data_IF_985204097154
#
_entry.id   IF_985204097154
#
_cell.length_a   1.000
_cell.length_b   1.000
_cell.length_c   1.000
_cell.angle_alpha   90.00
_cell.angle_beta   90.00
_cell.angle_gamma   90.00
#
_symmetry.space_group_name_H-M   'P 1'
#
loop_
_entity.id
_entity.type
_entity.pdbx_description
1 polymer ?
#
# COMPACT_ATOMS: atom_id res chain seq x y z
N UNK A 1 9.79 3.45 27.26
CA UNK A 1 9.64 3.48 25.89
C UNK A 1 8.57 4.36 25.68
N UNK A 2 8.62 5.83 24.36
CA UNK A 2 7.38 6.01 23.92
C UNK A 2 7.99 6.09 22.29
N UNK A 3 7.58 5.22 21.53
CA UNK A 3 7.30 5.62 20.16
C UNK A 3 6.68 6.60 19.59
N UNK A 4 7.58 7.32 18.56
CA UNK A 4 6.91 8.64 17.79
C UNK A 4 6.20 8.59 16.79
N UNK A 5 6.04 7.34 16.63
CA UNK A 5 4.80 6.48 15.60
C UNK A 5 5.33 5.47 14.58
N UNK A 6 4.58 5.16 13.38
CA UNK A 6 5.12 4.13 12.55
C UNK A 6 6.23 5.17 11.96
N UNK A 7 7.18 4.16 11.66
CA UNK A 7 8.46 4.76 10.28
C UNK A 7 8.48 4.11 9.45
N UNK A 8 7.93 2.65 9.29
CA UNK A 8 7.76 2.08 8.24
C UNK A 8 6.70 0.59 8.34
N UNK A 9 6.36 0.38 7.21
CA UNK A 9 5.68 -0.48 7.32
C UNK A 9 6.78 -1.63 6.16
N UNK A 10 6.81 -3.06 6.05
CA UNK A 10 7.67 -3.95 5.35
C UNK A 10 6.86 -5.32 4.77
N UNK A 11 6.50 -5.27 3.60
CA UNK A 11 6.13 -5.96 2.77
C UNK A 11 6.86 -7.32 1.61
N UNK A 12 6.69 -8.33 1.78
CA UNK A 12 6.41 -9.37 0.90
C UNK A 12 6.60 -9.25 -0.11
N UNK A 13 7.03 -9.55 -1.59
CA UNK A 13 6.69 -9.09 -2.81
C UNK A 13 7.51 -10.56 -4.15
N UNK A 14 6.82 -10.72 -4.41
CA UNK A 14 7.86 -11.90 -5.58
C UNK A 14 8.75 -10.94 -6.91
N UNK A 15 7.93 -10.25 -7.03
CA UNK A 15 8.61 -9.19 -8.18
C UNK A 15 8.87 -8.20 -8.01
N UNK A 16 9.78 -7.90 -7.89
CA UNK A 16 9.92 -6.28 -7.01
C UNK A 16 9.87 -5.20 -8.13
N UNK A 17 9.76 -5.14 -9.52
CA UNK A 17 9.33 -4.38 -10.78
C UNK A 17 7.92 -4.69 -10.95
N UNK A 18 7.32 -5.67 -10.93
CA UNK A 18 5.75 -5.46 -10.71
C UNK A 18 5.51 -4.57 -9.74
N UNK A 19 5.67 -4.62 -8.41
CA UNK A 19 5.57 -4.39 -7.37
C UNK A 19 5.54 -2.68 -7.61
N UNK A 20 6.66 -2.25 -8.02
CA UNK A 20 6.92 -0.91 -8.00
C UNK A 20 5.98 -0.09 -9.01
N UNK A 21 5.64 -0.96 -10.72
CA UNK A 21 5.14 -0.29 -11.33
C UNK A 21 3.59 -0.46 -10.80
N UNK A 22 3.15 -1.22 -9.84
CA UNK A 22 1.44 -1.03 -8.83
C UNK A 22 1.79 -0.10 -7.79
N UNK A 23 2.92 0.05 -7.13
CA UNK A 23 2.77 0.90 -6.05
C UNK A 23 3.04 2.34 -6.51
N UNK A 24 3.92 2.42 -7.58
CA UNK A 24 4.47 3.68 -7.90
C UNK A 24 3.55 4.48 -9.49
N UNK A 25 3.36 3.61 -9.87
CA UNK A 25 2.52 3.95 -11.15
C UNK A 25 0.97 4.24 -10.79
N UNK A 26 0.42 2.98 -10.01
CA UNK A 26 -1.00 2.87 -9.89
C UNK A 26 -1.18 3.77 -8.85
N UNK A 27 -0.52 3.53 -7.65
CA UNK A 27 -0.72 4.05 -6.06
C UNK A 27 -0.51 5.58 -5.86
N UNK A 28 0.38 5.76 -7.40
CA UNK A 28 1.14 7.33 -6.49
C UNK A 28 2.23 7.15 -5.77
N UNK A 29 2.93 5.98 -5.29
CA UNK A 29 3.67 6.46 -4.50
C UNK A 29 4.99 7.02 -4.76
N UNK A 30 5.99 7.47 -3.77
CA UNK A 30 7.57 8.09 -4.86
C UNK A 30 8.83 6.61 -4.40
N UNK A 31 8.98 6.06 -4.90
CA UNK A 31 10.53 5.36 -4.97
C UNK A 31 11.46 6.73 -4.43
N UNK A 32 12.14 6.23 -3.09
CA UNK A 32 13.56 6.97 -2.32
C UNK A 32 14.54 6.06 -3.60
N UNK A 33 15.49 6.77 -3.27
CA UNK A 33 16.88 6.60 -3.89
C UNK A 33 17.96 6.72 -2.92
N UNK A 34 17.29 6.36 -1.48
CA UNK A 34 18.65 6.26 -0.62
C UNK A 34 18.57 4.68 -0.09
N UNK A 35 17.48 4.02 -0.45
CA UNK A 35 17.98 2.23 -0.35
C UNK A 35 19.21 2.18 0.09
N UNK A 36 19.23 1.41 0.81
CA UNK A 36 21.16 0.78 1.27
C UNK A 36 21.33 -0.28 0.34
N UNK A 37 22.20 -0.69 -0.49
CA UNK A 37 22.74 -1.93 -1.41
C UNK A 37 22.60 -3.39 -0.17
N UNK A 38 21.45 -4.02 -0.01
CA UNK A 38 21.13 -4.36 0.82
C UNK A 38 21.80 -5.83 -0.21
N UNK A 39 22.12 -7.15 0.58
CA UNK A 39 21.80 -8.54 -0.10
C UNK A 39 20.36 -9.05 -1.23
N UNK A 40 19.35 -8.40 -0.73
CA UNK A 40 18.10 -8.81 -1.41
C UNK A 40 18.09 -7.77 -1.98
N UNK A 41 17.01 -7.88 -3.17
CA UNK A 41 16.30 -7.27 -3.62
C UNK A 41 14.47 -6.50 -3.17
N UNK A 42 14.16 -5.38 -3.41
CA UNK A 42 13.55 -4.66 -2.70
C UNK A 42 13.39 -3.44 -3.22
N UNK A 43 12.11 -2.32 -2.07
CA UNK A 43 12.25 -0.93 -2.96
C UNK A 43 11.66 -0.03 -1.75
N UNK A 44 12.53 1.05 -1.51
CA UNK A 44 11.67 1.86 0.01
C UNK A 44 10.91 2.75 -0.81
N UNK A 45 9.71 3.05 -0.37
CA UNK A 45 8.49 3.87 -1.20
C UNK A 45 7.98 5.05 -0.05
N UNK A 46 8.07 6.13 -0.40
CA UNK A 46 7.20 7.10 0.41
C UNK A 46 5.88 7.37 0.18
N UNK A 47 4.85 7.01 0.96
CA UNK A 47 3.81 7.07 1.41
C UNK A 47 3.18 8.32 2.37
N UNK A 48 3.14 9.31 1.95
CA UNK A 48 3.29 10.96 2.74
C UNK A 48 4.54 10.81 3.57
N UNK A 49 3.94 10.65 5.13
CA UNK A 49 5.45 10.70 5.97
C UNK A 49 6.03 9.51 6.35
N UNK A 50 5.52 8.72 6.03
CA UNK A 50 5.88 7.29 6.11
C UNK A 50 6.44 6.45 4.98
N UNK A 51 7.07 5.08 4.63
CA UNK A 51 7.17 4.76 4.14
C UNK A 51 6.93 3.46 4.50
N UNK A 52 7.01 2.49 2.78
CA UNK A 52 6.26 1.07 2.52
C UNK A 52 7.60 0.81 1.92
N UNK A 53 8.30 -0.43 2.57
CA UNK A 53 9.70 -1.35 2.06
C UNK A 53 9.42 -2.39 1.29
N UNK A 54 10.05 -2.46 0.30
CA UNK A 54 9.04 -3.99 -0.33
C UNK A 54 10.47 -4.85 -0.16
N UNK A 55 10.45 -5.91 0.12
CA UNK A 55 11.14 -7.28 0.14
C UNK A 55 11.41 -8.30 -1.01
N UNK A 56 12.08 -8.45 -1.83
CA UNK A 56 12.00 -9.68 -2.11
C UNK A 56 11.70 -11.29 -1.41
N UNK A 57 10.71 -11.79 -1.30
CA UNK A 57 10.53 -12.74 -0.27
C UNK A 57 9.41 -13.41 -0.58
N UNK A 58 9.20 -14.81 0.01
CA UNK A 58 7.88 -15.52 -0.23
C UNK A 58 6.46 -14.38 0.61
N UNK A 59 5.41 -14.77 0.07
CA UNK A 59 4.37 -14.00 0.21
C UNK A 59 3.37 -15.02 1.20
N UNK A 60 2.83 -14.04 2.42
CA UNK A 60 2.57 -15.08 2.59
C UNK A 60 0.68 -15.23 2.85
N UNK A 61 0.66 -16.01 2.84
CA UNK A 61 -1.17 -16.09 2.34
C UNK A 61 -2.18 -14.76 3.29
N UNK A 62 -3.04 -14.41 2.31
CA UNK A 62 -3.88 -13.10 3.26
C UNK A 62 -4.91 -14.39 3.74
N UNK A 63 -4.81 -13.66 5.09
CA UNK A 63 -5.14 -14.39 6.35
C UNK A 63 -5.98 -12.84 7.20
N UNK A 64 -5.86 -11.84 6.61
CA UNK A 64 -6.42 -10.51 7.13
C UNK A 64 -5.62 -9.42 7.43
N UNK A 65 -4.38 -9.91 7.31
CA UNK A 65 -3.25 -8.86 7.65
C UNK A 65 -3.05 -7.89 6.37
N UNK A 66 -2.99 -6.70 6.60
CA UNK A 66 -2.91 -5.44 5.84
C UNK A 66 -2.61 -4.04 6.51
N UNK A 67 -2.46 -3.34 5.38
CA UNK A 67 -1.83 -1.63 5.89
C UNK A 67 -2.95 -1.17 5.49
N UNK A 68 -3.17 0.44 5.84
CA UNK A 68 -4.18 0.95 5.53
C UNK A 68 -3.04 2.49 4.78
N UNK A 69 -3.86 2.76 3.41
CA UNK A 69 -3.56 4.08 3.12
C UNK A 69 -4.51 4.94 3.21
N UNK A 70 -4.15 6.51 3.60
CA UNK A 70 -5.43 6.75 3.83
C UNK A 70 -5.26 8.31 3.08
N UNK A 71 -7.20 8.36 2.57
CA UNK A 71 -6.87 9.06 1.00
C UNK A 71 -7.97 9.91 1.68
N UNK A 72 -8.61 11.39 0.58
CA UNK A 72 -8.49 12.09 1.38
C UNK A 72 -9.89 12.27 0.42
N UNK A 73 -9.98 11.77 -0.87
CA UNK A 73 -11.42 11.17 -1.65
C UNK A 73 -11.48 9.77 -1.81
N UNK A 74 -11.98 8.78 -0.76
CA UNK A 74 -11.88 7.18 -1.58
C UNK A 74 -13.01 6.95 -2.98
N UNK A 75 -13.70 7.51 -2.85
CA UNK A 75 -15.21 7.84 -4.04
C UNK A 75 -14.40 7.93 -5.32
N UNK A 76 -13.39 9.25 -5.74
CA UNK A 76 -12.35 9.26 -6.70
C UNK A 76 -11.71 8.06 -7.11
N UNK A 77 -10.83 8.05 -6.01
CA UNK A 77 -9.64 7.11 -5.59
C UNK A 77 -10.17 5.52 -6.36
N UNK A 78 -11.33 4.89 -5.97
CA UNK A 78 -11.91 4.18 -6.25
C UNK A 78 -12.27 3.99 -7.78
N UNK A 79 -12.84 5.09 -8.44
CA UNK A 79 -12.89 5.43 -9.70
C UNK A 79 -11.63 5.31 -10.78
N UNK A 80 -10.79 5.68 -9.97
CA UNK A 80 -9.37 6.23 -10.41
C UNK A 80 -8.72 4.39 -10.87
N UNK A 81 -8.92 3.93 -9.72
CA UNK A 81 -8.53 2.33 -10.00
C UNK A 81 -9.21 1.50 -10.66
N UNK A 82 -10.24 1.52 -10.28
CA UNK A 82 -11.25 1.03 -11.85
C UNK A 82 -11.11 1.06 -12.74
N UNK A 83 -11.10 2.51 -12.73
CA UNK A 83 -10.36 2.61 -14.30
C UNK A 83 -9.04 1.88 -15.34
N UNK A 84 -7.94 2.27 -13.98
CA UNK A 84 -7.05 1.06 -14.92
C UNK A 84 -7.08 -0.33 -14.43
N UNK A 85 -8.22 -0.75 -14.60
CA UNK A 85 -8.25 -2.27 -14.08
C UNK A 85 -8.29 -3.32 -13.07
N UNK A 86 -8.22 -2.17 -11.85
CA UNK A 86 -7.61 -2.35 -10.15
C UNK A 86 -9.46 -3.17 -9.95
N UNK A 87 -9.36 -4.23 -8.99
CA UNK A 87 -10.79 -5.09 -8.33
C UNK A 87 -10.33 -4.37 -7.38
N UNK A 88 -11.22 -3.33 -6.95
CA UNK A 88 -11.72 -2.80 -5.61
C UNK A 88 -13.07 -3.17 -5.10
N UNK A 89 -12.86 -2.92 -3.94
CA UNK A 89 -14.33 -3.32 -2.88
C UNK A 89 -15.03 -2.03 -2.98
N UNK A 90 -16.21 -1.94 -2.93
CA UNK A 90 -17.32 -0.70 -2.74
C UNK A 90 -16.76 -0.03 -1.51
N UNK A 91 -16.99 1.02 -1.42
CA UNK A 91 -16.75 1.91 0.06
C UNK A 91 -17.60 1.48 0.81
N UNK A 92 -17.44 1.04 2.78
CA UNK A 92 -18.24 1.25 3.29
C UNK A 92 -18.27 1.64 4.26
N UNK A 93 -19.09 2.11 5.43
CA UNK A 93 -18.49 2.85 6.08
C UNK A 93 -17.83 2.11 7.33
N UNK A 94 -17.09 2.97 8.26
CA UNK A 94 -16.31 2.27 8.77
C UNK A 94 -15.66 3.13 10.20
N UNK A 95 -16.24 3.18 11.29
CA UNK A 95 -15.82 4.33 12.30
C UNK A 95 -16.84 5.51 11.86
N UNK A 96 -15.84 6.49 12.00
CA UNK A 96 -16.40 8.01 11.44
C UNK A 96 -16.03 7.86 9.92
N UNK A 97 -15.71 7.54 9.68
CA UNK A 97 -14.85 7.40 8.05
C UNK A 97 -15.64 6.31 7.07
N UNK A 98 -14.98 6.07 6.00
CA UNK A 98 -15.31 5.00 5.12
C UNK A 98 -13.75 3.84 5.07
N UNK A 99 -13.80 3.16 3.90
CA UNK A 99 -12.83 1.95 3.83
C UNK A 99 -13.25 0.97 2.49
N UNK A 100 -12.48 0.77 1.88
CA UNK A 100 -12.07 -0.21 0.10
C UNK A 100 -10.84 -0.93 0.47
N UNK A 101 -11.33 -2.31 0.08
CA UNK A 101 -10.06 -3.43 0.02
C UNK A 101 -9.38 -3.33 -1.61
N UNK A 102 -8.29 -3.61 -1.78
CA UNK A 102 -7.99 -4.15 -2.87
C UNK A 102 -6.64 -4.70 -2.50
N UNK A 103 -5.98 -5.82 -3.43
CA UNK A 103 -5.08 -6.51 -3.28
C UNK A 103 -3.67 -5.82 -4.56
N UNK A 104 -2.30 -6.02 -3.62
CA UNK A 104 -1.10 -5.88 -4.62
C UNK A 104 -0.94 -7.16 -5.80
N UNK A 105 -0.10 -7.18 -7.02
CA UNK A 105 0.24 -7.47 -8.02
C UNK A 105 0.79 -9.12 -7.30
N UNK A 106 1.37 -9.35 -6.12
CA UNK A 106 1.54 -10.20 -4.79
C UNK A 106 0.62 -10.71 -4.29
N UNK A 107 -0.68 -10.26 -3.98
CA UNK A 107 -1.48 -10.89 -3.47
C UNK A 107 -1.80 -10.27 -1.84
N UNK A 108 -0.77 -9.34 -1.79
CA UNK A 108 -1.03 -8.30 -0.43
C UNK A 108 -2.15 -7.30 -0.13
N UNK A 109 -3.05 -7.86 1.04
CA UNK A 109 -4.10 -7.24 0.85
C UNK A 109 -3.74 -5.58 1.17
N UNK A 110 -4.55 -4.33 1.01
CA UNK A 110 -4.16 -2.85 1.04
C UNK A 110 -6.00 -2.57 1.61
N UNK A 111 -5.80 -1.70 2.74
CA UNK A 111 -6.85 -1.05 2.53
C UNK A 111 -6.65 0.36 2.24
N UNK A 112 -7.74 1.20 1.55
CA UNK A 112 -7.81 2.19 1.15
C UNK A 112 -8.62 3.16 2.76
N UNK A 113 -8.36 3.97 3.59
CA UNK A 113 -8.88 4.42 4.41
C UNK A 113 -9.02 6.27 4.68
N UNK A 114 -10.78 6.80 4.30
CA UNK A 114 -11.05 8.11 3.86
C UNK A 114 -11.24 8.48 5.40
N UNK A 115 -10.42 8.94 6.44
CA UNK A 115 -10.68 9.32 7.77
C UNK A 115 -12.07 10.26 7.78
N UNK A 116 -13.22 9.90 8.81
CA UNK A 116 -14.15 10.80 9.20
C UNK A 116 -13.45 12.08 9.44
N UNK A 117 -14.54 13.02 9.76
CA UNK A 117 -14.37 14.63 10.34
C UNK A 117 -14.36 14.59 11.79
#
# INVERSE_FOLDING_TARGET
MRPAGLHHVSINVRDVSAARDFYVGVLGLTERADRPDFSFDGAWLDAGSQQIHLIKADVPPDRGQHFALAVTDLGAAVAELRGRGVTVTDPVPVGTGRQSFLSDPAGNRIELQEPGA
#
